data_IF_779782521273
#
_entry.id   IF_779782521273
#
_cell.length_a   1.000
_cell.length_b   1.000
_cell.length_c   1.000
_cell.angle_alpha   90.00
_cell.angle_beta   90.00
_cell.angle_gamma   90.00
#
_symmetry.space_group_name_H-M   'P 1'
#
loop_
_entity.id
_entity.type
_entity.pdbx_description
1 polymer ?
#
# COMPACT_ATOMS: atom_id res chain seq x y z
N UNK A 1 25.82 -14.30 -16.56
CA UNK A 1 26.33 -13.56 -15.05
C UNK A 1 26.16 -12.53 -14.91
N UNK A 2 26.06 -11.50 -16.11
CA UNK A 2 26.16 -9.81 -15.45
C UNK A 2 24.77 -9.67 -14.91
N UNK A 3 23.79 -9.99 -15.63
CA UNK A 3 22.34 -10.13 -15.03
C UNK A 3 21.99 -10.45 -13.69
N UNK A 4 22.59 -11.67 -13.34
CA UNK A 4 22.71 -11.60 -12.14
C UNK A 4 23.21 -11.08 -10.80
N UNK A 5 24.24 -10.57 -11.11
CA UNK A 5 25.15 -9.30 -10.20
C UNK A 5 24.37 -8.17 -10.03
N UNK A 6 23.43 -7.99 -10.70
CA UNK A 6 22.90 -6.36 -11.08
C UNK A 6 21.72 -6.86 -10.27
N UNK A 7 20.88 -8.35 -10.24
CA UNK A 7 19.90 -8.34 -9.75
C UNK A 7 19.90 -8.29 -8.21
N UNK A 8 21.43 -8.98 -7.70
CA UNK A 8 21.76 -9.20 -6.32
C UNK A 8 22.22 -8.23 -5.53
N UNK A 9 22.89 -7.25 -6.89
CA UNK A 9 23.13 -5.92 -6.13
C UNK A 9 21.77 -4.60 -5.82
N UNK A 10 20.75 -5.16 -6.99
CA UNK A 10 19.84 -4.40 -6.47
C UNK A 10 18.55 -4.31 -5.43
N UNK A 11 18.77 -5.86 -5.20
CA UNK A 11 17.78 -6.55 -4.24
C UNK A 11 18.52 -5.92 -2.69
N UNK A 12 19.87 -6.09 -2.67
CA UNK A 12 20.84 -5.62 -1.50
C UNK A 12 20.44 -4.36 -1.36
N UNK A 13 20.54 -3.30 -2.20
CA UNK A 13 20.12 -1.73 -1.93
C UNK A 13 19.02 -1.94 -1.59
N UNK A 14 17.85 -2.15 -2.05
CA UNK A 14 17.03 -2.03 -1.83
C UNK A 14 16.05 -3.07 -0.48
N UNK A 15 17.07 -3.81 -0.08
CA UNK A 15 16.94 -4.33 1.74
C UNK A 15 17.63 -3.14 3.00
N UNK A 16 18.90 -2.53 2.17
CA UNK A 16 19.32 -1.83 2.88
C UNK A 16 18.53 -0.56 2.87
N UNK A 17 17.36 -0.46 1.76
CA UNK A 17 16.99 0.84 2.18
C UNK A 17 15.64 0.71 3.01
N UNK A 18 14.86 -0.06 2.87
CA UNK A 18 14.10 -1.40 3.66
C UNK A 18 14.64 -1.01 5.07
N UNK A 19 15.36 -1.03 5.63
CA UNK A 19 16.01 -1.29 6.76
C UNK A 19 15.68 -0.63 7.92
N UNK A 20 15.38 -0.30 9.14
CA UNK A 20 15.11 0.16 10.02
C UNK A 20 15.40 -0.02 11.81
N UNK A 21 16.00 0.14 12.07
CA UNK A 21 16.28 -0.32 14.18
C UNK A 21 15.07 -0.36 14.60
N UNK A 22 13.77 0.38 14.17
CA UNK A 22 12.71 0.14 14.69
C UNK A 22 11.70 -0.86 13.96
N UNK A 23 11.48 -1.95 14.51
CA UNK A 23 11.37 -3.13 13.11
C UNK A 23 9.73 -3.33 13.18
N UNK A 24 8.70 -2.06 13.67
CA UNK A 24 7.53 -1.79 13.24
C UNK A 24 7.45 -1.18 12.01
N UNK A 25 8.86 -0.46 11.45
CA UNK A 25 9.23 1.01 10.53
C UNK A 25 9.86 0.20 9.64
N UNK A 26 11.07 -1.00 9.69
CA UNK A 26 11.02 -1.86 8.70
C UNK A 26 10.16 -2.63 8.07
N UNK A 27 9.05 -3.33 8.65
CA UNK A 27 7.64 -4.08 8.32
C UNK A 27 6.61 -2.99 7.28
N UNK A 28 7.14 -1.38 7.92
CA UNK A 28 6.44 -0.67 7.30
C UNK A 28 7.33 -0.41 5.91
N UNK A 29 7.87 -0.33 6.04
CA UNK A 29 9.14 0.06 4.87
C UNK A 29 9.18 -0.88 3.60
N UNK A 30 9.22 -2.36 4.29
CA UNK A 30 8.97 -3.44 2.98
C UNK A 30 7.43 -3.28 2.46
N UNK A 31 6.16 -3.31 3.18
CA UNK A 31 4.88 -2.46 2.60
C UNK A 31 5.34 -1.51 1.24
N UNK A 32 5.62 -0.51 2.16
CA UNK A 32 5.82 0.85 1.73
C UNK A 32 6.34 0.42 0.28
N UNK A 33 7.92 -0.21 -0.26
CA UNK A 33 8.42 -0.86 -1.25
C UNK A 33 7.63 -1.62 -2.49
N UNK A 34 6.69 -2.30 -1.61
CA UNK A 34 6.15 -3.59 -2.47
C UNK A 34 4.98 -2.55 -3.10
N UNK A 35 4.26 -1.49 -2.72
CA UNK A 35 3.25 -0.56 -3.30
C UNK A 35 3.99 0.66 -4.14
N UNK A 36 4.91 0.79 -3.55
CA UNK A 36 6.03 1.97 -4.65
C UNK A 36 6.62 0.93 -6.01
N UNK A 37 6.56 -0.59 -5.72
CA UNK A 37 7.14 -1.49 -6.72
C UNK A 37 5.79 -1.92 -7.73
N UNK A 38 4.27 -1.39 -7.17
CA UNK A 38 3.35 -1.65 -7.86
C UNK A 38 2.67 -0.41 -8.78
N UNK A 39 3.10 0.84 -8.43
CA UNK A 39 2.41 2.04 -8.83
C UNK A 39 2.88 2.16 -10.30
N UNK A 40 4.24 1.93 -10.77
CA UNK A 40 4.56 2.33 -12.00
C UNK A 40 3.88 0.70 -13.20
N UNK A 41 3.07 -0.03 -12.65
CA UNK A 41 3.11 -1.27 -13.47
C UNK A 41 1.24 -1.00 -13.42
N UNK A 42 0.95 -0.24 -12.22
CA UNK A 42 -1.17 -0.30 -12.44
C UNK A 42 -1.65 -0.08 -13.66
N UNK A 43 -1.35 0.99 -14.17
CA UNK A 43 -1.50 1.76 -15.42
C UNK A 43 -1.91 0.58 -16.61
N UNK A 44 -0.51 -0.11 -16.80
CA UNK A 44 -0.80 -1.30 -17.49
C UNK A 44 -1.98 -2.08 -17.31
N UNK A 45 -1.94 -2.54 -15.92
CA UNK A 45 -2.82 -3.43 -15.70
C UNK A 45 -4.80 -3.35 -15.73
N UNK A 46 -4.86 -1.99 -16.17
CA UNK A 46 -5.84 -0.92 -15.84
C UNK A 46 -5.89 -1.47 -17.56
N UNK A 47 -5.20 -0.77 -18.25
CA UNK A 47 -5.08 -0.76 -19.41
C UNK A 47 -5.12 -2.03 -20.44
N UNK A 48 -4.86 -3.10 -20.13
CA UNK A 48 -4.97 -4.32 -20.30
C UNK A 48 -6.76 -4.81 -19.76
N UNK A 49 -7.12 -4.36 -19.36
CA UNK A 49 -8.53 -5.45 -18.51
C UNK A 49 -9.84 -4.28 -19.02
N UNK A 50 -9.54 -2.78 -18.57
CA UNK A 50 -10.22 -1.86 -19.49
C UNK A 50 -10.45 -1.27 -20.68
N UNK A 51 -9.06 -1.45 -21.01
CA UNK A 51 -8.36 -0.37 -22.26
C UNK A 51 -7.84 0.52 -22.28
N UNK A 52 -7.52 1.58 -23.23
CA UNK A 52 -6.46 2.44 -22.82
C UNK A 52 -6.69 3.53 -23.42
N UNK A 53 -8.21 3.87 -23.35
CA UNK A 53 -8.34 5.18 -23.90
C UNK A 53 -9.46 5.99 -22.55
N UNK A 54 -9.00 5.59 -21.75
CA UNK A 54 -8.17 6.66 -20.17
C UNK A 54 -6.54 7.05 -19.56
N UNK A 55 -5.93 6.26 -20.50
CA UNK A 55 -4.38 6.45 -20.38
C UNK A 55 -4.31 7.63 -19.95
N UNK A 56 -4.16 8.81 -20.37
CA UNK A 56 -3.38 10.17 -19.56
C UNK A 56 -3.84 10.43 -17.76
N UNK A 57 -5.50 9.89 -17.58
CA UNK A 57 -5.69 9.79 -16.42
C UNK A 57 -5.24 8.86 -15.75
N UNK A 58 -4.92 7.71 -16.38
CA UNK A 58 -4.40 6.48 -15.14
C UNK A 58 -2.84 6.57 -15.38
N UNK A 59 -2.03 7.52 -15.87
CA UNK A 59 -0.84 7.70 -15.97
C UNK A 59 -0.84 8.52 -14.40
N UNK A 60 -1.74 9.23 -13.79
CA UNK A 60 -1.45 9.84 -12.58
C UNK A 60 -1.45 9.16 -11.99
N UNK A 61 -1.96 7.96 -10.98
CA UNK A 61 -1.76 6.64 -10.35
C UNK A 61 -0.40 6.43 -10.15
N UNK A 62 0.51 6.81 -11.21
CA UNK A 62 2.22 6.58 -10.92
C UNK A 62 2.59 7.55 -10.00
N UNK A 63 1.73 9.28 -9.65
CA UNK A 63 2.38 10.14 -8.49
C UNK A 63 2.04 9.64 -7.75
N UNK A 64 1.71 7.98 -6.68
CA UNK A 64 2.07 7.53 -5.63
C UNK A 64 3.05 6.53 -5.68
N UNK A 65 4.58 6.55 -6.48
CA UNK A 65 5.63 5.95 -6.80
C UNK A 65 6.21 6.99 -5.86
N UNK A 66 6.53 8.15 -5.98
CA UNK A 66 7.60 9.05 -5.27
C UNK A 66 7.29 9.09 -3.35
N UNK A 67 5.52 9.26 -3.38
CA UNK A 67 4.90 8.94 -2.07
C UNK A 67 5.46 7.56 -1.11
N UNK A 68 5.09 6.63 -1.71
CA UNK A 68 5.63 5.21 -1.22
C UNK A 68 6.97 5.12 -1.10
N UNK A 69 7.75 5.15 -2.45
CA UNK A 69 9.16 5.20 -1.99
C UNK A 69 9.77 6.04 -1.39
N UNK A 70 9.33 7.46 -0.64
CA UNK A 70 9.88 8.26 0.03
C UNK A 70 9.40 7.60 1.78
N UNK A 71 8.80 6.84 1.64
CA UNK A 71 8.77 6.27 3.30
C UNK A 71 9.88 5.82 3.96
N UNK A 72 10.72 4.79 3.50
CA UNK A 72 11.92 4.67 4.15
C UNK A 72 13.42 5.47 4.58
N UNK A 73 13.21 6.39 3.74
CA UNK A 73 13.67 7.81 4.16
C UNK A 73 13.30 8.43 5.15
N UNK A 74 11.50 8.86 5.44
CA UNK A 74 11.27 9.32 6.52
C UNK A 74 11.28 8.47 7.71
N UNK A 75 11.48 6.94 7.15
CA UNK A 75 11.32 6.57 9.02
C UNK A 75 12.67 5.85 9.48
N UNK A 76 13.90 6.58 8.29
CA UNK A 76 14.92 6.64 8.78
C UNK A 76 15.61 7.82 9.47
N UNK A 77 14.75 9.18 9.16
CA UNK A 77 14.63 10.39 10.20
C UNK A 77 14.16 9.84 11.66
N UNK A 78 13.44 9.56 11.29
CA UNK A 78 12.13 9.32 12.61
C UNK A 78 11.42 8.23 12.23
N UNK A 79 11.25 6.88 12.69
CA UNK A 79 10.28 5.72 12.46
C UNK A 79 8.88 6.15 12.89
N UNK A 80 8.94 6.92 13.58
CA UNK A 80 6.92 7.47 13.49
C UNK A 80 6.52 8.29 12.38
N UNK A 81 7.45 9.24 12.00
CA UNK A 81 7.23 9.81 10.71
C UNK A 81 7.14 9.10 9.61
N UNK A 82 8.07 7.89 9.20
CA UNK A 82 7.78 6.62 8.22
C UNK A 82 6.37 6.59 8.41
N UNK A 83 6.15 5.74 9.51
CA UNK A 83 4.55 4.61 9.97
C UNK A 83 3.54 5.71 9.30
N UNK A 84 3.85 7.08 10.34
CA UNK A 84 2.57 7.54 9.64
C UNK A 84 2.45 8.37 7.96
N UNK A 85 3.41 8.90 7.82
CA UNK A 85 3.13 8.47 6.29
C UNK A 85 2.69 7.78 5.47
N UNK A 86 3.45 6.29 5.82
CA UNK A 86 2.58 5.22 5.12
C UNK A 86 1.06 5.08 5.44
N UNK A 87 0.79 5.42 6.61
CA UNK A 87 -0.15 5.08 6.63
C UNK A 87 -1.71 6.41 5.75
N UNK A 88 -0.89 7.73 6.11
CA UNK A 88 -1.78 8.52 4.99
C UNK A 88 -1.47 8.10 3.24
N UNK A 89 -0.26 7.92 3.24
CA UNK A 89 0.20 7.51 1.35
C UNK A 89 -1.30 6.72 1.21
N UNK A 90 -1.45 5.68 1.78
CA UNK A 90 -1.76 4.29 1.50
C UNK A 90 -3.63 4.91 0.92
N UNK A 91 -3.61 5.75 2.14
CA UNK A 91 -5.35 5.92 2.07
C UNK A 91 -5.74 7.25 1.39
N UNK A 92 -4.64 7.83 1.59
CA UNK A 92 -4.86 8.91 -0.31
C UNK A 92 -4.59 8.83 -1.43
N UNK A 93 -3.58 7.48 -1.16
CA UNK A 93 -4.19 6.86 -2.98
C UNK A 93 -4.60 6.07 -3.48
N UNK A 94 -5.56 5.67 -2.06
CA UNK A 94 -6.60 4.76 -2.51
C UNK A 94 -7.85 6.07 -2.71
N UNK A 95 -7.93 7.07 -2.11
CA UNK A 95 -8.87 7.99 -2.10
C UNK A 95 -9.11 8.45 -3.79
N UNK A 96 -7.79 9.33 -3.51
CA UNK A 96 -7.47 9.58 -5.49
C UNK A 96 -7.54 8.46 -6.55
N UNK A 97 -7.04 7.32 -6.67
CA UNK A 97 -7.60 6.17 -7.45
C UNK A 97 -8.75 5.71 -7.40
N UNK A 98 -9.77 6.21 -5.77
CA UNK A 98 -11.06 5.51 -6.44
C UNK A 98 -11.95 6.90 -7.44
N UNK A 99 -11.11 8.27 -6.62
CA UNK A 99 -11.83 9.00 -7.28
C UNK A 99 -11.31 9.49 -9.17
N UNK A 100 -10.29 8.98 -9.32
CA UNK A 100 -9.71 8.69 -10.84
C UNK A 100 -10.34 7.75 -11.54
N UNK A 101 -10.43 6.64 -11.26
CA UNK A 101 -11.23 5.39 -11.85
C UNK A 101 -12.86 5.56 -11.78
N UNK A 102 -13.49 5.97 -10.58
CA UNK A 102 -14.73 5.68 -10.69
C UNK A 102 -14.95 4.54 -9.40
N UNK A 103 -15.75 4.83 -8.27
CA UNK A 103 -16.28 3.83 -7.63
C UNK A 103 -16.24 2.37 -7.88
N UNK A 104 -17.10 2.23 -9.17
CA UNK A 104 -17.29 1.44 -9.56
C UNK A 104 -16.17 0.33 -10.23
N UNK A 105 -14.81 0.78 -10.13
CA UNK A 105 -13.47 0.09 -10.56
C UNK A 105 -13.65 -1.17 -9.17
N UNK A 106 -13.94 -0.54 -7.89
CA UNK A 106 -13.86 -1.65 -6.39
C UNK A 106 -12.67 -1.10 -5.98
N UNK A 107 -11.64 -0.02 -6.35
CA UNK A 107 -9.99 0.79 -5.67
C UNK A 107 -10.65 1.34 -4.70
N UNK A 108 -11.81 1.17 -3.57
CA UNK A 108 -12.30 1.56 -2.60
C UNK A 108 -11.81 0.39 -1.68
N UNK A 109 -11.73 -0.68 -1.99
CA UNK A 109 -11.64 -1.96 -1.66
C UNK A 109 -10.48 -1.62 -0.67
N UNK A 110 -9.58 -1.53 -0.96
CA UNK A 110 -8.39 -0.97 -0.88
C UNK A 110 -8.07 -0.01 0.59
N UNK A 111 -9.25 0.82 1.34
CA UNK A 111 -9.39 1.49 2.37
C UNK A 111 -9.25 0.39 3.34
N UNK A 112 -9.46 -1.22 3.30
CA UNK A 112 -9.75 -2.10 4.09
C UNK A 112 -8.09 -2.52 4.61
N UNK A 113 -7.18 -3.32 3.69
CA UNK A 113 -5.97 -3.18 3.90
C UNK A 113 -5.27 -1.89 4.50
N UNK A 114 -5.78 -0.60 3.91
CA UNK A 114 -5.50 0.62 4.41
C UNK A 114 -5.33 0.70 6.26
N UNK A 115 -6.99 0.26 6.58
CA UNK A 115 -7.02 0.30 8.08
C UNK A 115 -6.39 -0.69 8.77
N UNK A 116 -5.81 -1.45 8.23
CA UNK A 116 -5.45 -2.82 8.84
C UNK A 116 -3.65 -2.59 8.72
N UNK A 117 -3.19 -2.26 7.96
CA UNK A 117 -1.87 -1.49 7.69
C UNK A 117 -1.45 -0.25 8.72
N UNK A 118 -2.91 0.59 8.94
CA UNK A 118 -2.28 1.47 10.06
C UNK A 118 -2.92 1.14 11.31
N UNK A 119 -3.75 0.15 11.67
CA UNK A 119 -3.69 -0.62 12.79
C UNK A 119 -2.45 -1.55 13.25
N UNK A 120 -1.87 -1.86 12.31
CA UNK A 120 -0.52 -2.52 12.67
C UNK A 120 0.66 -1.70 13.03
N UNK A 121 0.87 -0.86 12.27
CA UNK A 121 2.27 -0.03 12.31
C UNK A 121 2.08 0.80 13.63
N UNK A 122 1.56 0.91 14.46
CA UNK A 122 1.72 0.92 15.77
C UNK A 122 1.63 0.41 17.36
N UNK A 123 2.47 1.04 17.89
CA UNK A 123 2.45 0.40 19.40
C UNK A 123 1.17 0.78 20.57
N UNK A 124 0.86 -0.32 21.43
CA UNK A 124 -0.04 0.06 21.94
C UNK A 124 0.23 1.16 23.10
N UNK A 125 1.23 1.75 23.20
CA UNK A 125 1.75 2.73 23.54
C UNK A 125 1.47 3.92 22.89
N UNK A 126 0.76 4.04 21.81
CA UNK A 126 0.71 4.86 20.87
C UNK A 126 -0.92 4.87 20.19
N UNK A 127 -1.66 4.28 20.69
CA UNK A 127 -2.97 3.77 20.62
C UNK A 127 -4.05 4.92 20.08
N UNK A 128 -3.93 5.64 20.44
CA UNK A 128 -4.85 6.82 20.44
C UNK A 128 -4.32 7.71 18.46
N UNK A 129 -3.36 7.70 18.58
CA UNK A 129 -2.73 7.83 16.84
C UNK A 129 -2.68 6.72 15.88
N UNK A 130 -2.84 5.59 16.82
CA UNK A 130 -3.18 4.15 15.68
C UNK A 130 -4.84 4.37 15.54
N UNK A 131 -5.49 4.33 16.79
CA UNK A 131 -6.66 4.38 16.46
C UNK A 131 -7.40 5.67 15.36
N UNK A 132 -6.60 6.99 15.25
CA UNK A 132 -7.04 8.09 14.66
C UNK A 132 -6.37 7.66 13.48
N UNK A 133 -5.26 7.15 12.89
CA UNK A 133 -4.87 6.96 11.55
C UNK A 133 -5.86 5.42 10.85
N UNK A 134 -6.10 4.87 11.62
CA UNK A 134 -6.73 3.32 11.13
C UNK A 134 -8.23 4.07 11.10
N UNK A 135 -8.95 5.23 11.96
CA UNK A 135 -9.78 5.79 11.63
C UNK A 135 -10.14 6.69 10.44
N UNK A 136 -9.05 6.47 9.76
CA UNK A 136 -8.85 8.01 8.72
C UNK A 136 -9.54 6.87 6.98
N UNK A 137 -8.76 5.56 6.94
CA UNK A 137 -10.48 4.96 5.82
C UNK A 137 -11.27 4.54 6.28
N UNK A 138 -11.72 4.81 7.34
CA UNK A 138 -12.71 4.17 7.81
C UNK A 138 -14.13 5.69 7.41
N UNK A 139 -13.60 6.69 7.66
CA UNK A 139 -13.68 8.31 7.64
C UNK A 139 -14.08 8.49 6.06
N UNK A 140 -12.89 8.21 5.27
CA UNK A 140 -12.95 7.94 4.07
C UNK A 140 -13.93 7.44 2.92
N UNK A 141 -14.21 6.49 3.70
CA UNK A 141 -14.95 5.70 3.48
C UNK A 141 -16.75 5.96 3.75
N UNK A 142 -17.01 6.86 4.88
CA UNK A 142 -18.15 7.40 5.26
C UNK A 142 -18.49 8.06 4.40
N UNK A 143 -17.64 9.39 4.28
CA UNK A 143 -17.64 10.52 3.92
C UNK A 143 -17.66 10.56 2.11
N UNK A 144 -17.23 9.73 1.86
CA UNK A 144 -16.80 9.85 0.31
C UNK A 144 -17.84 8.77 -0.84
N UNK A 145 -18.06 7.71 -0.29
CA UNK A 145 -18.70 6.29 -0.93
C UNK A 145 -19.96 7.32 -1.67
N UNK A 146 -20.34 7.03 -2.90
CA UNK A 146 -21.69 7.74 -3.67
C UNK A 146 -21.73 9.17 -3.78
N UNK A 147 -20.03 9.56 -3.26
CA UNK A 147 -19.72 11.68 -3.44
C UNK A 147 -18.73 11.62 -4.76
N UNK A 148 -17.81 11.03 -5.08
CA UNK A 148 -16.42 11.31 -5.54
C UNK A 148 -16.96 11.74 -6.92
N UNK A 149 -18.55 12.33 -6.93
CA UNK A 149 -18.63 12.80 -8.24
C UNK A 149 -18.53 12.21 -9.36
N UNK A 150 -18.28 12.45 -10.52
CA UNK A 150 -18.01 11.69 -12.61
C UNK A 150 -16.16 11.38 -12.37
N UNK A 151 -15.63 10.27 -12.64
CA UNK A 151 -14.53 10.28 -12.76
C UNK A 151 -14.31 11.05 -14.07
N UNK A 152 -12.95 11.24 -14.30
CA UNK A 152 -12.18 12.11 -15.19
C UNK A 152 -12.73 10.90 -16.92
N UNK A 153 -12.51 9.90 -16.75
CA UNK A 153 -13.33 8.81 -17.79
C UNK A 153 -14.01 7.95 -17.40
N UNK A 154 -14.65 7.19 -18.02
CA UNK A 154 -15.94 6.45 -18.09
C UNK A 154 -15.42 5.51 -18.59
N UNK A 155 -15.57 4.36 -17.96
CA UNK A 155 -15.23 2.83 -18.91
C UNK A 155 -16.98 1.78 -18.83
N UNK A 156 -16.54 1.40 -20.38
CA UNK A 156 -18.08 0.48 -20.23
C UNK A 156 -18.25 -0.54 -18.92
N UNK A 157 -19.48 -1.12 -19.08
CA UNK A 157 -19.83 -2.04 -18.18
C UNK A 157 -19.31 -3.02 -18.06
N UNK A 158 -18.60 -3.55 -18.73
CA UNK A 158 -17.57 -4.90 -18.74
C UNK A 158 -16.13 -4.42 -18.34
N UNK A 159 -15.95 -3.17 -18.82
CA UNK A 159 -14.50 -2.76 -18.22
C UNK A 159 -14.57 -2.31 -16.75
N UNK A 160 -15.65 -1.90 -16.36
CA UNK A 160 -15.96 -1.55 -14.66
C UNK A 160 -16.01 -2.87 -14.07
N UNK A 161 -16.64 -4.07 -14.54
CA UNK A 161 -16.68 -5.49 -13.76
C UNK A 161 -14.99 -6.24 -13.87
N UNK A 162 -14.69 -5.89 -15.04
CA UNK A 162 -13.20 -6.57 -14.80
C UNK A 162 -12.46 -5.34 -13.88
N UNK A 163 -12.45 -4.40 -13.69
CA UNK A 163 -11.37 -3.46 -12.94
C UNK A 163 -11.95 -3.62 -11.40
N UNK A 164 -12.93 -4.00 -11.42
CA UNK A 164 -13.48 -4.32 -9.83
C UNK A 164 -13.05 -5.60 -9.61
N UNK A 165 -13.18 -6.81 -10.09
CA UNK A 165 -12.58 -8.22 -10.15
C UNK A 165 -10.93 -8.01 -9.84
N UNK A 166 -10.13 -7.32 -10.63
CA UNK A 166 -9.10 -7.01 -10.61
C UNK A 166 -8.83 -6.19 -9.44
N UNK A 167 -9.02 -5.30 -9.01
CA UNK A 167 -8.53 -4.63 -7.44
C UNK A 167 -9.16 -5.24 -6.77
N UNK A 168 -10.32 -6.19 -6.25
CA UNK A 168 -11.00 -7.13 -5.54
C UNK A 168 -9.69 -8.50 -5.02
N UNK A 169 -9.18 -8.75 -6.05
CA UNK A 169 -8.03 -9.61 -5.77
C UNK A 169 -7.05 -9.31 -5.40
N UNK A 170 -6.20 -8.14 -6.05
CA UNK A 170 -5.35 -7.10 -5.47
C UNK A 170 -5.50 -6.79 -4.56
N UNK A 171 -6.62 -6.48 -4.00
CA UNK A 171 -6.78 -5.94 -2.81
C UNK A 171 -6.95 -7.12 -1.56
N UNK A 172 -6.85 -8.16 -1.43
CA UNK A 172 -7.08 -9.54 -1.13
C UNK A 172 -5.68 -10.16 -1.04
N UNK A 173 -4.98 -9.80 -1.97
CA UNK A 173 -3.49 -9.79 -1.74
C UNK A 173 -2.60 -9.16 -1.02
N UNK A 174 -2.93 -7.94 -1.03
CA UNK A 174 -2.44 -7.18 -0.42
C UNK A 174 -2.43 -7.50 0.81
N UNK A 175 -3.89 -7.63 1.66
CA UNK A 175 -4.54 -7.69 2.70
C UNK A 175 -3.98 -9.07 3.36
N UNK A 176 -3.19 -10.23 2.58
CA UNK A 176 -2.68 -11.40 2.81
C UNK A 176 -0.96 -10.89 3.04
N UNK A 177 -0.96 -10.49 2.39
CA UNK A 177 1.01 -9.92 2.41
C UNK A 177 1.04 -9.10 3.80
N UNK A 178 0.24 -8.35 3.86
CA UNK A 178 0.12 -7.59 5.15
C UNK A 178 0.26 -8.39 5.89
N UNK A 179 -0.51 -9.30 6.38
CA UNK A 179 -0.94 -10.16 7.29
C UNK A 179 0.39 -11.34 7.66
N UNK A 180 1.02 -11.56 6.45
CA UNK A 180 2.10 -12.39 6.81
C UNK A 180 3.48 -11.78 6.98
N UNK A 181 3.97 -10.89 6.46
CA UNK A 181 5.18 -9.58 6.92
C UNK A 181 5.00 -9.13 8.41
N UNK A 182 3.73 -8.97 8.95
CA UNK A 182 3.45 -8.13 10.09
C UNK A 182 3.20 -9.63 10.96
N UNK A 183 2.78 -10.87 10.72
CA UNK A 183 2.76 -12.38 11.79
C UNK A 183 4.06 -12.60 11.90
N UNK A 184 5.29 -12.32 10.94
CA UNK A 184 6.89 -12.38 11.50
C UNK A 184 7.19 -11.64 12.18
N UNK A 185 7.02 -10.39 12.63
CA UNK A 185 7.22 -9.45 13.40
C UNK A 185 6.39 -10.08 15.04
N UNK A 186 5.27 -10.71 15.18
CA UNK A 186 4.68 -10.64 16.42
C UNK A 186 5.06 -12.00 17.09
N UNK A 187 5.93 -12.91 16.01
CA UNK A 187 6.37 -14.95 16.19
C UNK A 187 7.03 -14.87 17.30
N UNK A 188 7.83 -13.74 17.46
CA UNK A 188 9.49 -13.84 17.53
C UNK A 188 9.70 -13.08 19.74
N UNK A 189 8.61 -13.94 20.66
CA UNK A 189 9.35 -13.63 21.79
C UNK A 189 9.33 -15.37 22.29
N UNK A 190 8.91 -16.59 21.95
CA UNK A 190 8.84 -18.09 22.16
C UNK A 190 9.78 -18.68 22.25
N UNK A 191 10.17 -18.47 20.48
CA UNK A 191 11.35 -19.09 19.99
C UNK A 191 12.76 -19.25 20.39
N UNK A 192 13.05 -17.92 21.14
CA UNK A 192 14.28 -17.53 21.81
C UNK A 192 14.68 -18.07 22.80
N UNK A 193 13.36 -18.56 23.93
CA UNK A 193 13.63 -19.15 24.63
C UNK A 193 14.26 -20.76 25.12
N UNK A 194 14.14 -21.17 24.26
CA UNK A 194 14.22 -23.07 23.48
C UNK A 194 15.64 -22.95 23.57
N UNK A 195 16.51 -22.60 23.06
CA UNK A 195 17.75 -22.72 22.77
C UNK A 195 18.42 -23.03 24.18
N UNK A 196 19.23 -24.02 24.44
CA UNK A 196 19.85 -24.34 25.57
C UNK A 196 21.19 -23.99 25.32
N UNK A 197 22.22 -23.62 26.70
CA UNK A 197 23.76 -22.93 26.73
C UNK A 197 24.95 -23.74 26.23
#
# INVERSE_FOLDING_TARGET
MILQSTLTRTKAWLLDYADNHHPLAATGNLVALVLAGNAPFYPIYVALVAGTNGMPWLLLTMLSFPFFFSVPALARRNPLLGRIALSLTATGNTVFCTWLLGERSGTELFLLPCATLASLLFRRSERLLMLALAGVPVAAYLLLHGRYGAPPHEYQADGYAALFSMNAVSAGMISIFIGIVFSGLFADPADRRTSPP
#
